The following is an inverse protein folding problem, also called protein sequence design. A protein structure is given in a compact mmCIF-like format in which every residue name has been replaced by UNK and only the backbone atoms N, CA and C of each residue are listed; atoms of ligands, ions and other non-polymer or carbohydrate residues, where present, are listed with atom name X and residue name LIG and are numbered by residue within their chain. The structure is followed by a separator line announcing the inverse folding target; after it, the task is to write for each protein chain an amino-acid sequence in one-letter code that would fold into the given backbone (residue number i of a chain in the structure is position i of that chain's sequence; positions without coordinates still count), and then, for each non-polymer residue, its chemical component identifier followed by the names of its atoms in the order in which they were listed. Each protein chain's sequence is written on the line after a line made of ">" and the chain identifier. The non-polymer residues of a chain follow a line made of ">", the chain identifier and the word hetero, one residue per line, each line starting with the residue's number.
data_IF_477516358277
#
_entry.id   IF_477516358277
#
_cell.length_a   1.000
_cell.length_b   1.000
_cell.length_c   1.000
_cell.angle_alpha   90.00
_cell.angle_beta   90.00
_cell.angle_gamma   90.00
#
_symmetry.space_group_name_H-M   'P 1'
#
loop_
_entity.id
_entity.type
_entity.pdbx_description
1 polymer ?
#
# COMPACT_ATOMS: atom_id res chain seq x y z
N UNK A 1 18.31 4.93 12.07
CA UNK A 1 16.48 4.73 11.61
C UNK A 1 16.73 4.96 10.22
N UNK A 2 16.20 4.12 9.26
CA UNK A 2 15.86 4.30 8.10
C UNK A 2 14.31 4.30 6.96
N UNK A 3 14.75 5.55 6.62
CA UNK A 3 13.21 5.59 6.64
C UNK A 3 13.51 5.87 4.47
N UNK A 4 11.87 5.66 4.07
CA UNK A 4 11.76 5.56 2.89
C UNK A 4 10.51 6.33 2.16
N UNK A 5 10.72 7.35 1.37
CA UNK A 5 9.24 8.15 0.74
C UNK A 5 8.60 7.05 0.12
N UNK A 6 7.15 7.49 0.40
CA UNK A 6 5.56 6.60 -0.53
C UNK A 6 5.97 6.61 -1.99
N UNK A 7 6.25 7.74 -2.42
CA UNK A 7 6.89 7.94 -3.88
C UNK A 7 7.99 7.07 -4.42
N UNK A 8 8.66 7.13 -3.51
CA UNK A 8 9.92 6.01 -4.04
C UNK A 8 9.12 4.01 -4.40
N UNK A 9 8.66 3.98 -3.38
CA UNK A 9 8.08 3.20 -3.19
C UNK A 9 6.74 2.59 -3.84
N UNK A 10 6.06 3.62 -4.84
CA UNK A 10 5.36 3.59 -5.50
C UNK A 10 5.67 3.06 -7.03
N UNK A 11 6.64 3.75 -7.52
CA UNK A 11 7.81 3.52 -8.62
C UNK A 11 8.08 2.09 -8.53
N UNK A 12 7.99 1.06 -7.61
CA UNK A 12 8.73 -0.32 -7.79
C UNK A 12 7.52 -1.40 -8.10
N UNK A 13 7.92 -2.12 -8.21
CA UNK A 13 6.84 -3.63 -8.44
C UNK A 13 6.65 -3.80 -7.47
N UNK A 14 5.09 -4.11 -6.95
CA UNK A 14 5.26 -4.84 -5.80
C UNK A 14 6.01 -5.40 -4.82
N UNK A 15 6.16 -6.59 -5.48
CA UNK A 15 7.63 -7.71 -5.08
C UNK A 15 8.71 -6.87 -4.63
N UNK A 16 9.29 -5.59 -5.41
CA UNK A 16 10.39 -5.14 -5.13
C UNK A 16 10.32 -4.17 -4.11
N UNK A 17 8.93 -3.51 -3.54
CA UNK A 17 8.25 -2.45 -2.75
C UNK A 17 8.48 -3.28 -1.62
N UNK A 18 8.27 -4.89 -1.57
CA UNK A 18 8.02 -5.45 -0.20
C UNK A 18 9.25 -5.58 0.35
N UNK A 19 10.62 -6.32 -0.58
CA UNK A 19 11.96 -6.47 -0.17
C UNK A 19 12.63 -5.04 0.27
N UNK A 20 11.96 -3.80 -0.58
CA UNK A 20 12.09 -2.45 0.61
C UNK A 20 12.35 -2.23 1.46
N UNK A 21 11.17 -2.37 1.89
CA UNK A 21 10.28 -2.38 3.10
C UNK A 21 10.66 -3.06 4.26
N UNK A 22 11.26 -4.72 4.22
CA UNK A 22 11.92 -5.66 4.85
C UNK A 22 13.89 -4.58 5.27
N UNK A 23 13.85 -3.65 4.55
CA UNK A 23 15.06 -3.04 4.83
C UNK A 23 15.12 -1.33 5.69
N UNK A 24 14.16 -1.04 6.17
CA UNK A 24 13.59 0.17 6.50
C UNK A 24 12.90 -0.29 7.57
N UNK A 25 12.95 0.80 8.29
CA UNK A 25 12.16 1.00 9.64
C UNK A 25 10.80 1.86 9.48
N UNK A 26 10.54 3.05 8.22
CA UNK A 26 9.40 3.73 8.49
C UNK A 26 9.42 4.30 6.90
N UNK A 27 8.10 4.10 6.55
CA UNK A 27 7.73 5.06 5.38
C UNK A 27 7.29 6.57 5.54
N UNK A 28 7.56 7.19 5.03
CA UNK A 28 7.45 8.59 4.86
C UNK A 28 6.18 8.59 3.86
N UNK A 29 4.99 8.67 4.39
CA UNK A 29 3.81 9.15 3.61
C UNK A 29 3.27 10.46 3.11
N UNK A 30 2.51 10.65 2.05
CA UNK A 30 2.50 11.98 1.46
C UNK A 30 1.96 13.56 2.34
N UNK A 31 1.55 12.63 3.53
CA UNK A 31 1.12 13.59 4.63
C UNK A 31 2.33 14.26 5.67
N UNK A 32 3.54 13.61 4.97
CA UNK A 32 4.85 13.47 5.91
C UNK A 32 4.76 12.82 7.69
N UNK A 33 3.59 11.59 7.29
CA UNK A 33 3.67 10.86 8.32
C UNK A 33 4.84 9.58 8.01
N UNK A 34 5.07 9.14 9.94
CA UNK A 34 5.80 7.99 9.51
C UNK A 34 5.18 6.94 10.16
N UNK A 35 4.80 6.32 8.66
CA UNK A 35 4.75 4.60 8.87
C UNK A 35 5.44 3.56 9.17
N UNK A 36 5.05 2.49 10.24
CA UNK A 36 6.14 1.71 10.60
C UNK A 36 6.06 0.29 9.20
N UNK A 37 7.51 0.33 8.69
CA UNK A 37 7.44 -0.50 7.57
C UNK A 37 6.74 -1.68 7.67
N UNK A 38 6.55 -2.62 8.74
CA UNK A 38 5.22 -3.52 9.08
C UNK A 38 4.01 -3.35 8.67
N UNK A 39 3.60 -2.40 9.00
CA UNK A 39 2.29 -2.04 8.93
C UNK A 39 2.01 -1.93 7.43
N UNK A 40 2.72 -0.53 6.89
CA UNK A 40 3.10 -0.56 5.35
C UNK A 40 2.70 -1.48 4.87
N UNK A 41 3.86 -2.51 4.68
CA UNK A 41 3.93 -3.94 4.41
C UNK A 41 2.40 -4.63 4.05
N UNK A 42 1.52 -4.77 5.20
CA UNK A 42 0.57 -5.62 5.48
C UNK A 42 -0.36 -4.85 4.89
N UNK A 43 -0.50 -3.22 4.66
CA UNK A 43 -1.56 -2.72 3.22
C UNK A 43 -1.23 -3.08 2.03
N UNK A 44 -0.36 -2.98 1.98
CA UNK A 44 0.55 -3.48 0.36
C UNK A 44 0.09 -4.67 0.14
N UNK A 45 -0.02 -5.69 1.04
CA UNK A 45 -0.05 -6.92 0.63
C UNK A 45 -1.56 -7.02 0.57
N UNK A 46 -2.52 -6.52 1.45
CA UNK A 46 -4.06 -6.47 1.34
C UNK A 46 -4.72 -5.44 0.61
N UNK A 47 -4.06 -4.20 0.01
CA UNK A 47 -4.51 -3.63 -1.32
C UNK A 47 -4.47 -4.18 -2.81
N UNK A 48 -3.81 -5.70 -3.46
CA UNK A 48 -4.47 -6.21 -4.05
C UNK A 48 -5.33 -7.02 -3.91
N UNK A 49 -5.97 -7.15 -2.78
CA UNK A 49 -7.12 -7.76 -2.49
C UNK A 49 -8.18 -7.16 -2.90
N UNK A 50 -8.31 -6.14 -2.67
CA UNK A 50 -9.30 -5.13 -2.19
C UNK A 50 -9.48 -4.75 -4.10
N UNK A 51 -8.85 -4.63 -5.23
CA UNK A 51 -8.75 -4.78 -6.41
C UNK A 51 -9.23 -5.67 -7.10
N UNK A 52 -9.40 -7.29 -6.72
CA UNK A 52 -10.19 -7.99 -7.08
C UNK A 52 -11.52 -8.29 -7.01
N UNK A 53 -12.05 -7.38 -6.36
CA UNK A 53 -13.39 -7.75 -6.32
C UNK A 53 -14.79 -6.52 -6.12
N UNK A 54 -14.29 -5.32 -6.70
CA UNK A 54 -15.00 -4.15 -6.92
C UNK A 54 -16.16 -4.14 -8.26
N UNK A 55 -16.56 -5.76 -9.05
CA UNK A 55 -17.07 -5.36 -10.57
C UNK A 55 -18.47 -6.03 -10.43
N UNK A 56 -18.92 -6.21 -9.12
CA UNK A 56 -20.14 -6.60 -8.60
C UNK A 56 -21.05 -5.54 -8.23
N UNK A 57 -21.82 -5.08 -9.04
CA UNK A 57 -22.84 -4.87 -10.04
C UNK A 57 -23.89 -4.01 -8.38
N UNK A 58 -23.46 -2.52 -8.28
CA UNK A 58 -24.76 -2.14 -7.92
C UNK A 58 -26.04 -1.83 -8.67
N UNK A 59 -26.81 -3.20 -8.64
CA UNK A 59 -28.26 -2.97 -9.22
C UNK A 59 -29.25 -2.36 -8.22
N UNK A 60 -29.32 -1.09 -9.08
CA UNK A 60 -30.37 -0.14 -8.83
C UNK A 60 -31.66 -0.37 -8.98
N UNK A 61 -32.08 -0.63 -7.66
CA UNK A 61 -33.74 -1.49 -8.14
C UNK A 61 -34.46 0.09 -8.07
N UNK A 62 -35.17 0.65 -8.83
CA UNK A 62 -35.90 1.93 -8.49
C UNK A 62 -37.07 0.93 -8.30
N UNK A 63 -37.68 2.03 -7.44
CA UNK A 63 -39.56 1.58 -6.62
C UNK A 63 -40.54 1.59 -8.03
#
# INVERSE_FOLDING_TARGET
>A
MRVVSIYELRRLPRRSALERLKRVDFVLDEEATLVPSEEFSRILENSGSVHKKLTHKHKVVRA
#
